data_IF_794043531975
#
_entry.id   IF_794043531975
#
_cell.length_a   1.000
_cell.length_b   1.000
_cell.length_c   1.000
_cell.angle_alpha   90.00
_cell.angle_beta   90.00
_cell.angle_gamma   90.00
#
_symmetry.space_group_name_H-M   'P 1'
#
loop_
_entity.id
_entity.type
_entity.pdbx_description
1 polymer ?
#
# COMPACT_ATOMS: atom_id res chain seq x y z
N UNK A 1 -1.39 -0.12 -7.22
CA UNK A 1 -1.55 -1.65 -7.59
C UNK A 1 -1.24 -2.49 -6.63
N UNK A 2 -0.30 -2.76 -6.05
CA UNK A 2 0.10 -3.38 -4.74
C UNK A 2 -0.57 -3.41 -3.77
N UNK A 3 -1.57 -2.15 -3.33
CA UNK A 3 -1.98 -2.05 -2.24
C UNK A 3 -3.82 -3.05 -2.32
N UNK A 4 -3.64 -3.04 -3.83
CA UNK A 4 -5.31 -3.73 -4.21
C UNK A 4 -4.86 -5.46 -4.40
N UNK A 5 -3.69 -5.71 -4.75
CA UNK A 5 -2.80 -7.19 -4.91
C UNK A 5 -2.85 -7.79 -2.81
N UNK A 6 -2.84 -7.35 -1.99
CA UNK A 6 -2.81 -7.42 -1.02
C UNK A 6 -4.36 -7.33 -0.36
N UNK A 7 -5.32 -6.78 -0.57
CA UNK A 7 -6.30 -6.52 -0.25
C UNK A 7 -7.18 -8.24 -1.02
N UNK A 8 -6.86 -8.19 -1.99
CA UNK A 8 -8.04 -9.28 -2.95
C UNK A 8 -7.11 -10.56 -2.22
N UNK A 9 -6.00 -10.51 -1.93
CA UNK A 9 -5.62 -11.87 -1.16
C UNK A 9 -5.65 -11.89 -0.10
N UNK A 10 -5.60 -11.11 0.90
CA UNK A 10 -6.80 -10.94 2.18
C UNK A 10 -7.91 -11.65 2.13
N UNK A 11 -8.79 -10.83 1.41
CA UNK A 11 -9.72 -11.42 1.29
C UNK A 11 -10.04 -13.30 0.91
N UNK A 12 -9.38 -13.54 0.04
CA UNK A 12 -8.90 -14.77 -0.39
C UNK A 12 -8.37 -16.09 0.56
N UNK A 13 -7.17 -15.64 0.94
CA UNK A 13 -6.71 -16.22 2.33
C UNK A 13 -7.80 -16.27 3.65
N UNK A 14 -8.83 -15.35 3.78
CA UNK A 14 -9.40 -15.72 5.30
C UNK A 14 -11.06 -16.69 4.74
N UNK A 15 -11.73 -16.81 3.54
CA UNK A 15 -11.97 -17.73 2.98
C UNK A 15 -11.69 -19.06 2.56
N UNK A 16 -10.20 -19.66 2.68
CA UNK A 16 -10.05 -20.43 2.77
C UNK A 16 -10.04 -21.53 3.27
N UNK A 17 -10.80 -22.44 2.84
CA UNK A 17 -11.41 -23.82 3.63
C UNK A 17 -10.05 -24.47 4.74
N UNK A 18 -8.89 -24.15 4.38
CA UNK A 18 -8.13 -24.76 4.95
C UNK A 18 -7.39 -26.28 4.69
N UNK A 19 -8.30 -26.87 3.57
CA UNK A 19 -7.84 -28.31 3.42
C UNK A 19 -6.59 -28.61 2.44
N UNK A 20 -5.63 -27.64 1.55
CA UNK A 20 -4.58 -27.84 1.13
C UNK A 20 -3.68 -26.99 1.43
N UNK A 21 -2.54 -27.42 1.61
CA UNK A 21 -1.31 -26.59 1.99
C UNK A 21 -1.04 -25.97 1.30
N UNK A 22 -1.09 -25.68 0.16
CA UNK A 22 -0.96 -24.79 -0.90
C UNK A 22 -1.74 -23.77 -0.66
N UNK A 23 -2.69 -23.88 -1.03
CA UNK A 23 -3.67 -22.56 -0.85
C UNK A 23 -3.48 -21.96 1.07
N UNK A 24 -3.85 -23.07 1.84
CA UNK A 24 -3.69 -22.23 3.44
C UNK A 24 -2.95 -21.66 3.64
N UNK A 25 -1.20 -22.49 3.81
CA UNK A 25 -0.01 -21.79 4.05
C UNK A 25 0.15 -20.76 2.77
N UNK A 26 0.32 -20.92 1.38
CA UNK A 26 0.95 -20.24 0.35
C UNK A 26 0.49 -19.06 0.14
N UNK A 27 -1.26 -18.86 0.20
CA UNK A 27 -1.43 -17.52 0.45
C UNK A 27 -1.53 -16.92 1.78
N UNK A 28 -1.03 -17.44 2.99
CA UNK A 28 -1.13 -16.50 3.95
C UNK A 28 0.61 -15.76 3.86
N UNK A 29 1.52 -16.66 2.96
CA UNK A 29 3.03 -16.27 3.05
C UNK A 29 2.86 -14.96 2.20
N UNK A 30 1.92 -15.74 0.96
CA UNK A 30 1.88 -14.45 0.04
C UNK A 30 1.25 -12.79 0.41
N UNK A 31 0.59 -13.31 1.11
CA UNK A 31 -0.56 -11.65 2.30
C UNK A 31 1.08 -10.98 3.07
N UNK A 32 1.40 -12.16 3.75
CA UNK A 32 2.46 -11.72 4.82
C UNK A 32 3.75 -10.29 4.00
N UNK A 33 3.75 -11.25 2.82
CA UNK A 33 5.06 -10.93 2.26
C UNK A 33 4.73 -9.39 1.72
N UNK A 34 3.10 -9.23 1.00
CA UNK A 34 2.68 -8.01 0.52
C UNK A 34 2.85 -7.50 1.64
N UNK A 35 2.18 -7.50 2.75
CA UNK A 35 2.22 -6.50 4.18
C UNK A 35 3.28 -5.69 4.35
N UNK A 36 4.44 -6.79 4.33
CA UNK A 36 5.94 -5.83 4.39
C UNK A 36 6.08 -5.21 3.40
N UNK A 37 5.84 -5.23 2.49
CA UNK A 37 6.07 -4.93 0.88
C UNK A 37 5.16 -3.04 1.40
N UNK A 38 3.82 -3.05 1.55
CA UNK A 38 3.16 -2.19 1.67
C UNK A 38 3.38 -1.40 2.93
N UNK A 39 4.12 -1.98 3.68
CA UNK A 39 4.34 -1.26 4.82
C UNK A 39 6.37 -0.70 4.81
N UNK A 40 6.69 -0.81 3.83
CA UNK A 40 8.04 -0.46 3.20
C UNK A 40 9.60 -1.59 3.68
N UNK A 41 8.88 -2.44 3.95
CA UNK A 41 10.12 -3.54 4.39
C UNK A 41 10.17 -4.28 3.10
N UNK A 42 9.87 -4.21 2.07
CA UNK A 42 10.04 -5.11 0.83
C UNK A 42 11.62 -5.18 0.54
N UNK A 43 11.73 -6.04 0.15
CA UNK A 43 12.96 -6.44 -0.60
C UNK A 43 12.84 -6.85 -2.13
N UNK A 44 13.49 -6.86 -3.12
CA UNK A 44 13.84 -7.53 -4.69
C UNK A 44 13.62 -9.06 -4.38
N UNK A 45 13.72 -9.40 -2.80
CA UNK A 45 13.78 -11.24 -3.35
C UNK A 45 12.54 -11.27 -2.79
N UNK A 46 11.45 -10.80 -2.12
CA UNK A 46 10.12 -10.71 -2.16
C UNK A 46 9.28 -11.08 -3.58
N UNK A 47 9.98 -10.35 -4.48
CA UNK A 47 9.16 -9.55 -5.67
C UNK A 47 9.40 -11.62 -6.92
N UNK A 48 10.68 -12.28 -6.23
CA UNK A 48 10.86 -13.43 -6.96
C UNK A 48 9.84 -14.61 -5.82
N UNK A 49 10.34 -14.24 -4.66
CA UNK A 49 8.98 -15.13 -3.76
C UNK A 49 7.60 -14.59 -3.92
N UNK A 50 6.97 -13.88 -4.13
CA UNK A 50 5.87 -13.97 -4.58
C UNK A 50 5.14 -14.71 -5.99
N UNK A 51 6.37 -14.23 -7.13
CA UNK A 51 6.39 -15.11 -8.47
C UNK A 51 5.93 -16.35 -8.50
N UNK A 52 7.17 -16.71 -7.39
CA UNK A 52 7.13 -18.20 -7.51
C UNK A 52 5.96 -19.03 -6.70
N UNK A 53 6.28 -18.98 -5.46
CA UNK A 53 4.97 -19.18 -4.56
C UNK A 53 3.80 -19.04 -4.84
N UNK A 54 3.05 -17.76 -5.90
CA UNK A 54 2.20 -17.94 -6.48
C UNK A 54 1.97 -18.46 -7.78
N UNK A 55 3.25 -19.32 -8.25
CA UNK A 55 2.93 -20.25 -9.26
C UNK A 55 2.88 -21.35 -8.78
N UNK A 56 3.51 -21.79 -7.58
CA UNK A 56 2.88 -22.94 -7.23
C UNK A 56 1.73 -23.38 -6.01
N UNK A 57 1.08 -22.11 -5.64
CA UNK A 57 -0.06 -21.84 -5.24
C UNK A 57 -1.45 -22.53 -6.37
N UNK A 58 -1.06 -21.62 -7.66
CA UNK A 58 -1.90 -21.84 -8.27
C UNK A 58 -2.15 -23.58 -9.04
N UNK A 59 -1.21 -23.97 -8.81
CA UNK A 59 -1.06 -25.08 -9.61
C UNK A 59 -1.07 -26.76 -8.92
N UNK A 60 -0.88 -26.01 -7.93
CA UNK A 60 -0.65 -27.12 -6.72
C UNK A 60 -1.97 -27.22 -5.50
N UNK A 61 -3.14 -25.99 -5.70
CA UNK A 61 -4.09 -26.05 -4.82
C UNK A 61 -5.30 -26.94 -5.64
N UNK A 62 -5.89 -27.86 -4.63
CA UNK A 62 -7.19 -28.53 -4.71
C UNK A 62 -8.33 -28.13 -6.02
N UNK A 63 -9.00 -26.89 -5.55
CA UNK A 63 -10.01 -26.13 -6.36
C UNK A 63 -9.65 -24.97 -6.74
N UNK A 64 -10.82 -24.89 -7.90
CA UNK A 64 -10.76 -23.59 -8.32
C UNK A 64 -10.67 -22.05 -7.66
N UNK A 65 -11.16 -22.01 -6.32
CA UNK A 65 -10.74 -20.91 -5.66
C UNK A 65 -9.34 -20.92 -5.10
N UNK A 66 -8.58 -21.96 -4.66
CA UNK A 66 -7.49 -22.03 -4.33
C UNK A 66 -6.37 -21.71 -5.36
N UNK A 67 -6.54 -22.20 -6.94
CA UNK A 67 -6.05 -22.22 -8.09
C UNK A 67 -5.73 -20.30 -8.59
N UNK A 68 -7.06 -19.73 -7.97
CA UNK A 68 -7.05 -18.33 -8.39
C UNK A 68 -6.79 -17.19 -7.33
N UNK A 69 -6.71 -17.37 -6.42
CA UNK A 69 -6.83 -16.70 -5.48
C UNK A 69 -4.74 -15.70 -5.42
N UNK A 70 -3.72 -17.03 -5.99
CA UNK A 70 -3.13 -15.68 -6.24
C UNK A 70 -2.83 -14.84 -7.61
N UNK A 71 -4.02 -15.01 -8.46
CA UNK A 71 -4.24 -14.44 -9.60
C UNK A 71 -3.79 -12.68 -9.48
N UNK A 72 -4.45 -11.95 -8.40
CA UNK A 72 -4.49 -10.63 -7.61
C UNK A 72 -2.87 -10.21 -7.93
N UNK A 73 -2.12 -11.02 -7.50
CA UNK A 73 -0.70 -10.77 -6.75
C UNK A 73 0.38 -11.00 -8.46
N UNK A 74 -0.30 -12.25 -8.61
CA UNK A 74 0.52 -11.99 -10.05
C UNK A 74 0.43 -11.78 -11.45
N UNK A 75 -1.02 -11.07 -11.56
CA UNK A 75 -1.42 -10.30 -12.76
C UNK A 75 -0.93 -9.05 -12.18
N UNK A 76 -0.64 -7.97 -11.27
CA UNK A 76 -0.17 -7.05 -10.73
C UNK A 76 1.65 -7.21 -10.79
N UNK A 77 2.31 -8.06 -10.23
CA UNK A 77 3.52 -7.98 -10.65
C UNK A 77 3.92 -8.23 -12.26
N UNK A 78 3.06 -8.48 -13.00
CA UNK A 78 3.44 -8.58 -14.46
C UNK A 78 3.04 -7.09 -15.11
N UNK A 79 1.69 -6.93 -14.37
CA UNK A 79 1.19 -5.65 -15.64
C UNK A 79 2.18 -4.19 -14.74
N UNK A 80 2.20 -4.23 -13.74
CA UNK A 80 2.89 -3.09 -12.83
C UNK A 80 4.15 -3.08 -12.11
N UNK A 81 4.91 -4.03 -12.64
CA UNK A 81 5.60 -4.35 -11.73
C UNK A 81 6.59 -2.79 -11.80
N UNK A 82 6.70 -1.78 -11.84
CA UNK A 82 7.35 -1.03 -11.53
C UNK A 82 6.54 -0.42 -10.50
N UNK A 83 5.90 -0.42 -9.84
CA UNK A 83 5.09 -0.03 -8.64
C UNK A 83 5.91 -0.85 -7.98
N UNK A 84 5.74 -2.25 -7.99
CA UNK A 84 6.48 -3.04 -6.96
C UNK A 84 8.41 -2.65 -7.00
N UNK A 85 9.04 -2.44 -7.60
CA UNK A 85 10.21 -1.50 -7.08
C UNK A 85 10.02 -0.53 -7.00
N UNK A 86 9.32 0.29 -6.87
CA UNK A 86 9.19 1.47 -6.05
C UNK A 86 9.23 1.20 -4.85
N UNK A 87 8.25 0.49 -4.09
CA UNK A 87 7.90 -0.08 -2.76
C UNK A 87 9.22 -0.88 -2.14
N UNK A 88 9.76 -1.76 -3.29
CA UNK A 88 11.43 -2.14 -2.91
C UNK A 88 12.52 -1.73 -2.70
N UNK A 89 12.86 -1.08 -3.69
CA UNK A 89 13.79 -0.03 -4.03
C UNK A 89 13.57 1.46 -3.54
N UNK A 90 12.54 2.22 -3.59
CA UNK A 90 12.48 3.13 -3.09
C UNK A 90 11.99 3.27 -2.08
N UNK A 91 11.25 2.22 -1.09
CA UNK A 91 10.21 2.71 -0.36
C UNK A 91 9.48 3.12 -0.26
N UNK A 92 8.54 3.66 -1.46
CA UNK A 92 7.37 4.64 -1.84
C UNK A 92 6.58 4.31 -2.70
N UNK A 93 5.35 5.00 -2.70
CA UNK A 93 4.35 4.44 -3.06
C UNK A 93 3.35 5.71 -4.52
N UNK A 94 4.13 5.36 -6.00
CA UNK A 94 3.69 6.02 -6.57
C UNK A 94 2.46 6.11 -7.10
N UNK A 95 1.52 5.03 -6.36
CA UNK A 95 -0.35 4.71 -6.70
C UNK A 95 -0.42 6.13 -5.42
N UNK A 96 -0.21 6.50 -4.12
CA UNK A 96 -0.53 7.34 -3.11
C UNK A 96 -1.63 6.16 -2.37
N UNK A 97 -1.51 5.08 -2.52
CA UNK A 97 -2.39 4.13 -2.09
C UNK A 97 -2.01 3.55 -0.37
N UNK A 98 -0.42 3.01 -0.40
CA UNK A 98 -0.08 2.58 0.90
C UNK A 98 0.38 3.88 1.92
N UNK A 99 -0.59 3.87 3.04
CA UNK A 99 -0.12 4.98 4.31
C UNK A 99 1.34 4.79 4.70
N UNK A 100 1.68 3.88 4.77
CA UNK A 100 3.24 3.76 5.34
C UNK A 100 4.21 4.13 4.41
N UNK A 101 4.49 4.54 2.71
CA UNK A 101 5.07 4.73 1.54
C UNK A 101 4.83 6.27 1.30
N UNK A 102 3.82 7.12 1.64
CA UNK A 102 3.44 8.30 1.49
C UNK A 102 3.87 9.33 2.43
N UNK A 103 3.81 10.49 2.10
CA UNK A 103 3.39 11.86 2.54
C UNK A 103 2.65 12.38 2.66
N UNK A 104 2.90 13.78 3.50
CA UNK A 104 1.24 14.65 3.09
C UNK A 104 2.30 16.01 2.55
N UNK A 105 2.49 17.04 1.96
CA UNK A 105 2.50 17.80 1.32
C UNK A 105 1.90 19.05 1.21
N UNK A 106 2.29 20.11 1.48
CA UNK A 106 1.26 21.40 1.46
C UNK A 106 2.26 21.99 0.37
N UNK A 107 1.39 23.07 -0.55
CA UNK A 107 1.85 23.53 -1.91
C UNK A 107 1.38 25.18 -1.11
N UNK A 108 2.86 25.76 -1.05
CA UNK A 108 2.13 27.26 -0.42
C UNK A 108 1.74 28.07 -1.34
N UNK A 109 1.89 27.79 -2.85
CA UNK A 109 1.40 28.51 -3.75
C UNK A 109 0.20 28.60 -3.90
N UNK A 110 -0.68 27.30 -3.49
CA UNK A 110 -2.00 27.47 -3.62
C UNK A 110 -2.91 28.35 -2.12
N UNK A 111 -1.97 27.90 -1.40
CA UNK A 111 -2.43 28.16 0.33
C UNK A 111 -2.94 29.53 0.49
N UNK A 112 -4.41 29.51 0.90
CA UNK A 112 -4.47 30.76 1.01
C UNK A 112 -4.98 30.94 2.42
N UNK A 113 -4.03 30.63 3.41
CA UNK A 113 -3.65 30.60 5.01
C UNK A 113 -4.89 30.25 5.58
N UNK A 114 -6.20 29.97 5.51
CA UNK A 114 -7.13 30.22 6.12
C UNK A 114 -7.17 28.53 7.43
N UNK A 115 -6.07 28.54 8.00
CA UNK A 115 -5.52 27.33 8.86
C UNK A 115 -6.87 26.42 9.46
N UNK A 116 -7.49 25.60 8.23
CA UNK A 116 -8.63 24.63 8.40
C UNK A 116 -7.80 23.64 8.60
N UNK A 117 -6.86 22.97 7.51
CA UNK A 117 -6.59 21.65 7.84
C UNK A 117 -4.90 21.85 9.21
N UNK A 118 -4.71 22.91 10.02
CA UNK A 118 -4.13 23.15 11.44
C UNK A 118 -5.38 22.63 12.06
N UNK A 119 -6.44 23.13 11.91
CA UNK A 119 -7.53 22.91 13.25
C UNK A 119 -7.83 22.08 12.94
N UNK A 120 -8.21 21.17 11.97
CA UNK A 120 -9.23 19.92 11.63
C UNK A 120 -7.75 18.69 11.81
N UNK A 121 -6.55 19.08 11.77
CA UNK A 121 -5.85 17.57 11.92
C UNK A 121 -5.42 17.14 13.43
N UNK A 122 -6.04 15.87 13.65
CA UNK A 122 -5.95 15.44 14.73
C UNK A 122 -5.07 14.82 15.51
N UNK A 123 -3.78 14.65 14.79
CA UNK A 123 -2.33 14.16 15.12
C UNK A 123 -1.52 15.79 15.62
N UNK A 124 -2.01 16.90 15.29
CA UNK A 124 -1.70 18.20 15.36
C UNK A 124 -0.17 18.16 14.53
N UNK A 125 -0.09 17.48 12.83
CA UNK A 125 0.98 17.11 12.06
C UNK A 125 1.20 18.58 11.64
N UNK A 126 0.40 19.01 11.47
CA UNK A 126 0.69 21.31 10.73
C UNK A 126 1.01 22.05 11.28
N UNK A 127 2.32 22.83 11.58
CA UNK A 127 2.67 24.02 12.23
C UNK A 127 2.21 24.74 11.73
N UNK A 128 1.92 26.14 12.32
CA UNK A 128 1.94 27.46 11.91
C UNK A 128 2.37 28.12 10.62
N UNK A 129 3.54 27.64 10.26
CA UNK A 129 4.09 27.85 8.68
C UNK A 129 3.51 27.07 7.89
N UNK A 130 2.51 26.37 7.75
CA UNK A 130 1.63 25.51 7.10
C UNK A 130 2.94 24.31 6.42
N UNK A 131 3.62 23.71 7.32
CA UNK A 131 4.62 22.82 7.08
C UNK A 131 3.94 21.77 7.62
N UNK A 132 4.35 20.32 7.10
CA UNK A 132 3.66 19.28 7.48
C UNK A 132 4.53 17.86 8.19
N UNK A 133 4.67 18.04 9.53
CA UNK A 133 5.45 17.04 9.96
C UNK A 133 4.84 15.45 9.42
N UNK A 134 5.62 14.86 8.75
CA UNK A 134 5.31 13.58 8.63
C UNK A 134 5.85 12.42 9.49
N UNK A 135 6.58 12.51 10.39
CA UNK A 135 6.35 12.24 11.39
C UNK A 135 5.37 11.55 12.55
N UNK A 136 4.58 12.35 12.72
CA UNK A 136 3.48 13.14 13.27
C UNK A 136 2.01 12.47 12.89
N UNK A 137 2.37 12.35 11.17
CA UNK A 137 1.27 12.74 10.58
C UNK A 137 0.70 11.25 10.21
N UNK A 138 -0.51 10.66 10.89
CA UNK A 138 -1.03 9.59 10.39
C UNK A 138 -1.71 9.36 9.32
N UNK A 139 -1.84 10.28 8.21
CA UNK A 139 -2.06 10.44 7.26
C UNK A 139 -3.77 9.64 6.73
N UNK A 140 -4.77 10.46 7.89
CA UNK A 140 -5.97 10.41 7.59
C UNK A 140 -7.10 11.04 6.76
N UNK A 141 -6.07 12.06 6.06
CA UNK A 141 -6.44 12.95 4.98
C UNK A 141 -7.60 13.85 5.09
N UNK A 142 -7.95 13.61 6.69
CA UNK A 142 -8.64 15.09 7.24
C UNK A 142 -8.38 16.38 6.72
N UNK A 143 -7.13 16.72 6.24
CA UNK A 143 -6.43 17.82 6.17
C UNK A 143 -6.68 18.48 4.41
N UNK A 144 -6.62 17.09 4.12
CA UNK A 144 -6.99 17.24 2.35
C UNK A 144 -8.54 17.53 1.93
N UNK A 145 -9.62 16.73 2.44
CA UNK A 145 -10.25 16.88 2.47
C UNK A 145 -11.25 18.15 2.85
N UNK A 146 -10.84 18.85 3.75
CA UNK A 146 -11.15 19.75 4.10
C UNK A 146 -10.67 21.69 3.39
N UNK A 147 -9.40 21.15 2.97
CA UNK A 147 -8.45 22.30 2.19
C UNK A 147 -9.32 22.81 0.51
N UNK A 148 -10.11 24.12 1.03
CA UNK A 148 -11.22 24.76 0.28
C UNK A 148 -10.11 24.79 -1.37
N UNK A 149 -8.94 25.08 -1.11
CA UNK A 149 -7.99 25.32 -2.72
C UNK A 149 -7.30 23.96 -3.30
N UNK A 150 -7.50 22.90 -2.67
CA UNK A 150 -7.49 21.30 -2.70
C UNK A 150 -4.88 21.77 -2.79
N UNK A 151 -4.89 23.00 -2.00
CA UNK A 151 -3.63 22.74 -1.66
C UNK A 151 -2.93 21.64 -0.60
N UNK A 152 -3.07 20.84 -0.08
CA UNK A 152 -2.49 19.86 0.61
C UNK A 152 -2.99 18.00 -0.25
N UNK A 153 -1.89 17.46 -0.76
CA UNK A 153 -2.33 16.42 -1.66
C UNK A 153 -1.11 15.32 -0.19
N UNK A 154 -1.80 14.02 -0.54
CA UNK A 154 -0.42 12.85 -0.21
C UNK A 154 0.53 13.10 -1.81
N UNK A 155 1.75 12.66 -1.62
CA UNK A 155 3.13 12.67 -2.13
C UNK A 155 3.64 11.31 -2.27
N UNK A 156 4.03 10.80 -3.15
CA UNK A 156 5.22 9.84 -2.83
C UNK A 156 6.21 10.10 -1.67
N UNK A 157 6.20 9.24 -0.90
CA UNK A 157 7.54 9.82 0.53
C UNK A 157 8.83 9.97 -0.56
N UNK A 158 9.28 11.10 -0.17
CA UNK A 158 10.64 11.53 -0.52
C UNK A 158 11.77 10.71 0.52
N UNK A 159 12.48 10.64 0.02
CA UNK A 159 13.81 9.71 0.17
C UNK A 159 14.51 10.88 1.24
#
# INVERSE_FOLDING_TARGET
MVETARYFLDFTRRESCGKCTFCRVGTTRMFETLERITQGHGTLEDLDFLETLGNKVRKGSLCGLGQTAPNPVLATLRYFKNEYLDHVERHSCSALECNALVDVALDRSKCIKCRLCIKTCPAGAISDDFVVDNAKCTRCNSCIEICPKRAIARIPRAE
#
